data_IF_880649209610
#
_entry.id   IF_880649209610
#
_cell.length_a   1.000
_cell.length_b   1.000
_cell.length_c   1.000
_cell.angle_alpha   90.00
_cell.angle_beta   90.00
_cell.angle_gamma   90.00
#
_symmetry.space_group_name_H-M   'P 1'
#
loop_
_entity.id
_entity.type
_entity.pdbx_description
1 polymer ?
#
# COMPACT_ATOMS: atom_id res chain seq x y z
N UNK A 1 -2.08 -16.49 8.16
CA UNK A 1 -0.39 -15.78 7.56
C UNK A 1 0.90 -16.90 7.35
N UNK A 2 1.82 -16.29 6.14
CA UNK A 2 2.97 -17.62 6.52
C UNK A 2 4.27 -17.04 6.14
N UNK A 3 5.41 -17.32 6.79
CA UNK A 3 6.53 -16.94 7.21
C UNK A 3 7.33 -17.85 6.22
N UNK A 4 8.54 -17.36 5.56
CA UNK A 4 9.36 -18.03 4.91
C UNK A 4 10.84 -18.44 5.89
N UNK A 5 10.97 -19.57 6.17
CA UNK A 5 11.99 -19.73 7.72
C UNK A 5 13.75 -19.74 7.14
N UNK A 6 13.38 -19.48 5.51
CA UNK A 6 14.86 -19.39 5.11
C UNK A 6 14.85 -20.74 3.94
N UNK A 7 14.08 -22.05 4.54
CA UNK A 7 13.70 -23.07 2.95
C UNK A 7 12.52 -22.92 2.01
N UNK A 8 11.47 -23.24 3.01
CA UNK A 8 10.29 -22.98 2.82
C UNK A 8 9.05 -21.93 3.73
N UNK A 9 8.10 -21.88 2.67
CA UNK A 9 7.03 -21.06 3.29
C UNK A 9 6.27 -21.31 4.21
N UNK A 10 6.13 -21.45 5.24
CA UNK A 10 5.65 -22.17 6.67
C UNK A 10 4.16 -21.37 7.24
N UNK A 11 3.37 -21.91 7.86
CA UNK A 11 2.49 -21.52 9.38
C UNK A 11 3.23 -21.11 10.08
N UNK A 12 2.64 -19.45 9.88
CA UNK A 12 3.13 -18.66 11.34
C UNK A 12 2.90 -19.81 12.80
N UNK A 13 4.12 -19.54 13.09
CA UNK A 13 3.62 -21.04 14.58
C UNK A 13 2.93 -19.96 15.79
N UNK A 14 2.01 -20.93 16.58
CA UNK A 14 1.57 -19.84 17.60
C UNK A 14 0.45 -19.26 17.39
N UNK A 15 -0.12 -18.84 15.69
CA UNK A 15 -1.15 -18.37 15.68
C UNK A 15 -2.43 -18.42 16.01
N UNK A 16 -3.23 -17.30 16.34
CA UNK A 16 -4.70 -17.90 16.59
C UNK A 16 -5.79 -19.00 16.31
N UNK A 17 -6.53 -19.72 16.77
CA UNK A 17 -7.02 -20.74 16.14
C UNK A 17 -6.47 -21.95 15.68
N UNK A 18 -5.42 -22.40 16.24
CA UNK A 18 -4.42 -23.46 16.35
C UNK A 18 -3.78 -22.90 14.76
N UNK A 19 -3.71 -22.05 14.32
CA UNK A 19 -2.75 -21.59 13.08
C UNK A 19 -4.01 -21.52 12.10
N UNK A 20 -5.08 -21.85 12.06
CA UNK A 20 -6.03 -21.38 10.65
C UNK A 20 -6.09 -19.64 11.36
N UNK A 21 -5.32 -18.84 11.05
CA UNK A 21 -5.89 -17.68 10.81
C UNK A 21 -5.21 -17.41 9.07
N UNK A 22 -6.13 -16.63 8.56
CA UNK A 22 -5.84 -15.49 7.43
C UNK A 22 -5.99 -14.52 7.73
N UNK A 23 -5.26 -13.46 6.91
CA UNK A 23 -5.33 -11.90 7.26
C UNK A 23 -5.54 -11.36 5.69
N UNK A 24 -6.25 -10.49 5.68
CA UNK A 24 -5.88 -9.48 4.39
C UNK A 24 -4.77 -8.27 4.51
N UNK A 25 -4.15 -8.01 5.38
CA UNK A 25 -3.03 -6.74 5.29
C UNK A 25 -2.42 -7.25 6.50
N UNK A 26 -1.33 -7.09 6.57
CA UNK A 26 -0.42 -7.48 7.16
C UNK A 26 0.94 -5.87 7.26
N UNK A 27 1.03 -5.72 8.42
CA UNK A 27 1.69 -4.50 8.45
C UNK A 27 3.07 -4.66 9.78
N UNK A 28 3.79 -4.34 9.87
CA UNK A 28 4.89 -4.18 10.95
C UNK A 28 5.23 -2.77 11.27
N UNK A 29 4.96 -3.09 12.66
CA UNK A 29 5.02 -1.13 13.30
C UNK A 29 5.49 -1.39 15.08
N UNK A 30 6.63 -0.57 15.34
CA UNK A 30 6.87 -0.28 16.45
C UNK A 30 7.68 -1.74 17.10
N UNK A 31 7.75 -2.58 16.48
CA UNK A 31 8.15 -3.78 16.81
C UNK A 31 7.56 -5.13 16.34
N UNK A 32 6.31 -4.96 16.64
CA UNK A 32 5.30 -5.45 16.43
C UNK A 32 4.79 -6.32 14.76
N UNK A 33 4.30 -7.24 14.61
CA UNK A 33 3.56 -7.88 13.23
C UNK A 33 2.15 -7.71 13.86
N UNK A 34 1.19 -6.76 12.72
CA UNK A 34 0.04 -6.84 13.01
C UNK A 34 -0.20 -7.32 11.77
N UNK A 35 -1.64 -7.92 12.14
CA UNK A 35 -2.69 -8.98 11.23
C UNK A 35 -4.05 -7.90 11.16
N UNK A 36 -4.59 -7.28 10.12
CA UNK A 36 -5.78 -7.02 10.00
C UNK A 36 -6.44 -7.28 8.83
N UNK A 37 -7.92 -7.35 9.32
CA UNK A 37 -9.10 -8.33 8.66
C UNK A 37 -8.42 -9.50 8.76
N UNK A 38 -8.97 -9.65 10.06
CA UNK A 38 -8.16 -11.77 9.85
C UNK A 38 -9.72 -12.98 10.06
N UNK A 39 -9.33 -13.84 9.74
CA UNK A 39 -10.71 -15.13 9.68
C UNK A 39 -9.72 -15.96 10.24
N UNK A 40 -10.32 -16.19 11.76
CA UNK A 40 -9.68 -17.01 12.90
C UNK A 40 -10.72 -18.03 12.83
N UNK A 41 -10.48 -19.49 12.63
CA UNK A 41 -10.95 -20.56 12.92
C UNK A 41 -12.12 -20.68 12.13
N UNK A 42 -12.13 -20.37 10.71
CA UNK A 42 -13.00 -20.25 9.57
C UNK A 42 -14.03 -18.65 9.99
N UNK A 43 -14.05 -18.26 11.00
CA UNK A 43 -14.80 -16.86 11.80
C UNK A 43 -14.45 -15.61 10.89
N UNK A 44 -14.78 -14.71 10.19
CA UNK A 44 -14.57 -13.65 9.80
C UNK A 44 -14.70 -11.96 10.96
N UNK A 45 -13.34 -11.74 11.16
CA UNK A 45 -13.10 -10.49 11.78
C UNK A 45 -12.59 -9.55 11.00
N UNK A 46 -13.51 -8.87 10.03
CA UNK A 46 -13.37 -8.04 8.98
C UNK A 46 -12.73 -6.54 9.85
N UNK A 47 -12.76 -6.10 11.51
CA UNK A 47 -13.05 -5.03 12.12
C UNK A 47 -11.40 -5.17 13.14
N UNK A 48 -10.98 -6.58 12.50
CA UNK A 48 -9.79 -6.89 13.81
C UNK A 48 -8.87 -6.06 13.77
N UNK A 49 -7.76 -5.85 15.14
CA UNK A 49 -6.65 -5.67 14.47
C UNK A 49 -6.15 -6.37 15.53
N UNK A 50 -4.75 -7.45 14.96
CA UNK A 50 -4.08 -8.39 16.06
C UNK A 50 -2.68 -7.56 15.94
N UNK A 51 -2.05 -8.38 17.23
CA UNK A 51 -0.56 -7.70 16.78
C UNK A 51 0.08 -9.09 17.72
N UNK A 52 1.55 -9.08 17.38
CA UNK A 52 2.19 -9.84 18.25
C UNK A 52 3.10 -9.31 19.24
N UNK A 53 3.93 -10.06 20.13
CA UNK A 53 4.43 -9.48 21.16
C UNK A 53 6.17 -9.42 20.53
N UNK A 54 6.56 -8.07 21.07
CA UNK A 54 7.28 -7.18 20.79
C UNK A 54 8.73 -7.83 20.32
N UNK A 55 9.08 -7.87 19.30
CA UNK A 55 10.42 -8.41 18.57
C UNK A 55 9.85 -10.50 18.17
N UNK A 56 9.09 -10.15 18.48
CA UNK A 56 8.42 -11.75 18.15
C UNK A 56 7.68 -12.12 16.67
N UNK A 57 7.40 -12.17 15.93
CA UNK A 57 6.39 -12.76 14.73
C UNK A 57 5.69 -13.76 14.93
N UNK A 58 6.20 -14.39 16.08
CA UNK A 58 5.66 -16.20 16.02
C UNK A 58 4.54 -16.42 17.47
N UNK A 59 4.68 -14.94 18.19
CA UNK A 59 4.04 -15.18 19.43
C UNK A 59 2.82 -14.12 19.70
N UNK A 60 1.72 -15.09 19.45
CA UNK A 60 0.23 -13.84 19.62
C UNK A 60 -0.50 -14.56 20.58
N UNK A 61 -0.46 -13.57 21.85
CA UNK A 61 -1.52 -13.71 23.11
C UNK A 61 -2.90 -13.47 22.24
N UNK A 62 -3.82 -15.05 22.07
CA UNK A 62 -4.97 -15.32 21.56
C UNK A 62 -5.95 -14.31 22.37
N UNK A 63 -6.36 -14.36 23.78
CA UNK A 63 -6.57 -13.49 24.72
C UNK A 63 -6.26 -11.88 24.78
N UNK A 64 -5.64 -11.57 24.53
CA UNK A 64 -5.63 -10.26 24.73
C UNK A 64 -4.52 -9.10 23.74
N UNK A 65 -3.96 -9.86 22.57
CA UNK A 65 -2.80 -9.54 21.36
C UNK A 65 -3.99 -9.27 20.07
N UNK A 66 -5.29 -8.68 20.25
CA UNK A 66 -6.19 -7.93 19.69
C UNK A 66 -7.41 -6.80 20.31
N UNK A 67 -7.55 -5.60 19.40
CA UNK A 67 -8.91 -5.05 19.67
C UNK A 67 -9.54 -5.30 18.28
N UNK A 68 -11.20 -5.22 18.29
CA UNK A 68 -12.16 -5.10 17.33
C UNK A 68 -12.57 -3.32 17.10
N UNK A 69 -12.35 -2.91 16.20
CA UNK A 69 -12.94 -1.14 16.14
C UNK A 69 -14.57 -1.10 15.47
N UNK A 70 -15.46 -1.72 16.79
CA UNK A 70 -16.77 -2.13 16.46
C UNK A 70 -17.91 -0.24 16.41
N UNK A 71 -16.48 0.84 16.69
CA UNK A 71 -17.26 2.29 16.82
C UNK A 71 -17.63 2.62 15.43
N UNK A 72 -17.73 1.69 14.52
CA UNK A 72 -18.43 1.89 13.20
C UNK A 72 -18.63 0.65 12.47
N UNK A 73 -19.41 0.29 11.34
CA UNK A 73 -20.13 -0.88 10.66
C UNK A 73 -19.09 -1.40 9.74
N UNK A 74 -18.29 -0.36 9.21
CA UNK A 74 -17.35 -0.67 8.09
C UNK A 74 -16.10 -1.16 7.77
N UNK A 75 -15.28 -2.11 6.98
CA UNK A 75 -14.88 -3.06 7.09
C UNK A 75 -13.06 -2.19 6.95
N UNK A 76 -11.96 -2.44 7.64
CA UNK A 76 -10.94 -2.60 7.39
C UNK A 76 -10.81 -2.51 5.91
N UNK A 77 -9.85 -1.54 5.54
CA UNK A 77 -9.92 -1.83 3.92
C UNK A 77 -8.52 -1.17 3.28
N UNK A 78 -7.91 -0.65 3.98
CA UNK A 78 -6.18 -0.64 3.95
C UNK A 78 -5.62 -0.29 5.04
N UNK A 79 -4.07 -0.14 5.55
CA UNK A 79 -3.43 0.08 6.52
C UNK A 79 -2.26 0.98 5.60
N UNK A 80 -1.37 2.16 6.91
CA UNK A 80 -0.05 2.63 5.94
C UNK A 80 0.42 3.61 7.03
N UNK A 81 1.59 3.36 7.48
CA UNK A 81 2.25 4.26 8.28
C UNK A 81 2.45 5.24 8.01
N UNK A 82 2.07 6.37 9.24
CA UNK A 82 2.57 8.08 8.95
C UNK A 82 3.54 7.96 10.31
N UNK A 83 4.58 8.49 9.97
CA UNK A 83 5.56 9.09 10.87
C UNK A 83 5.26 7.83 12.41
N UNK A 84 4.52 8.73 13.42
CA UNK A 84 4.38 7.74 14.84
C UNK A 84 3.15 6.86 15.09
N UNK A 85 2.55 6.76 13.99
CA UNK A 85 0.97 6.09 13.83
C UNK A 85 1.23 5.27 12.51
N UNK A 86 0.10 4.26 12.74
CA UNK A 86 -0.35 3.23 11.72
C UNK A 86 -1.54 3.76 11.51
N UNK A 87 -1.61 4.15 10.61
CA UNK A 87 -2.72 5.02 10.03
C UNK A 87 -3.58 3.31 9.52
N UNK A 88 -5.09 3.22 10.24
CA UNK A 88 -5.38 1.89 9.98
C UNK A 88 -7.40 3.25 8.92
N UNK A 89 -7.11 2.43 7.56
CA UNK A 89 -8.31 2.71 6.63
C UNK A 89 -9.39 1.91 7.18
N UNK A 90 -10.28 2.15 7.25
CA UNK A 90 -11.55 1.36 6.66
C UNK A 90 -12.35 2.34 5.56
N UNK A 91 -13.59 1.54 5.00
CA UNK A 91 -14.18 2.02 4.14
C UNK A 91 -14.95 3.17 3.87
N UNK A 92 -15.37 3.80 5.26
CA UNK A 92 -16.11 5.26 5.50
C UNK A 92 -15.00 5.71 6.82
N UNK A 93 -14.49 5.63 7.52
CA UNK A 93 -13.92 5.89 8.66
C UNK A 93 -12.35 5.70 8.33
N UNK A 94 -11.36 6.63 8.94
CA UNK A 94 -9.82 6.10 9.72
C UNK A 94 -9.65 6.38 10.93
N UNK A 95 -8.83 5.01 11.79
CA UNK A 95 -8.35 5.05 12.90
C UNK A 95 -6.72 5.82 12.60
N UNK A 96 -6.20 6.10 13.78
CA UNK A 96 -5.15 5.45 14.22
C UNK A 96 -5.01 5.03 15.15
N UNK A 97 -3.63 4.13 15.18
CA UNK A 97 -3.24 3.43 16.13
C UNK A 97 -2.04 3.65 16.47
N UNK A 98 -1.60 4.19 17.62
CA UNK A 98 -0.23 4.69 18.63
C UNK A 98 -0.02 3.72 19.56
N UNK A 99 1.16 3.43 19.62
CA UNK A 99 1.92 2.80 20.91
C UNK A 99 1.95 3.89 22.29
N UNK A 100 1.23 2.82 23.03
CA UNK A 100 1.20 3.66 24.27
C UNK A 100 2.56 2.78 25.43
N UNK A 101 3.01 1.48 25.15
CA UNK A 101 3.69 0.90 26.01
C UNK A 101 3.90 0.45 27.28
N UNK A 102 2.01 0.90 27.71
CA UNK A 102 1.96 0.18 29.05
C UNK A 102 1.53 -0.88 29.37
N UNK A 103 2.01 -1.74 30.14
CA UNK A 103 1.33 -3.30 30.29
C UNK A 103 -0.04 -3.60 30.55
N UNK A 104 -1.07 -2.03 30.66
CA UNK A 104 -2.35 -2.81 30.68
C UNK A 104 -2.87 -2.12 29.54
N UNK A 105 -2.27 -1.44 28.42
CA UNK A 105 -2.92 -1.10 27.11
C UNK A 105 -1.50 -0.30 26.15
N UNK A 106 -1.32 -1.72 25.51
CA UNK A 106 -0.05 -0.94 24.41
C UNK A 106 -0.45 -0.57 23.42
N UNK A 107 -1.34 -0.48 22.97
CA UNK A 107 -1.89 0.69 22.30
C UNK A 107 -3.01 1.37 22.20
N UNK A 108 -2.95 2.53 21.75
CA UNK A 108 -4.69 3.62 21.42
C UNK A 108 -5.42 3.35 19.90
N UNK A 109 -6.38 3.21 20.10
CA UNK A 109 -6.62 3.23 18.91
C UNK A 109 -8.19 4.56 18.97
N UNK A 110 -7.67 5.61 17.80
CA UNK A 110 -8.40 6.97 17.54
C UNK A 110 -9.05 7.10 16.52
N UNK A 111 -10.11 7.08 16.05
CA UNK A 111 -11.20 7.17 14.95
C UNK A 111 -10.82 8.84 15.02
N UNK A 112 -10.15 9.43 13.62
CA UNK A 112 -9.97 10.41 13.30
C UNK A 112 -10.53 11.19 12.32
N UNK A 113 -11.23 10.28 11.45
CA UNK A 113 -11.87 10.28 10.36
C UNK A 113 -13.51 9.83 10.09
N UNK A 114 -14.52 9.95 10.05
CA UNK A 114 -15.67 9.75 10.34
C UNK A 114 -16.56 9.81 8.25
N UNK A 115 -17.22 9.21 8.18
CA UNK A 115 -17.90 9.14 6.92
C UNK A 115 -17.21 8.92 5.65
N UNK A 116 -15.61 8.87 5.64
CA UNK A 116 -14.93 8.56 4.74
C UNK A 116 -13.39 7.96 5.19
N UNK A 117 -13.27 7.10 3.93
CA UNK A 117 -12.15 6.14 4.53
C UNK A 117 -11.11 5.46 3.14
N UNK A 118 -10.33 4.63 3.11
CA UNK A 118 -9.57 4.38 1.49
C UNK A 118 -10.59 3.02 0.58
N UNK A 119 -10.47 3.23 -0.08
CA UNK A 119 -11.22 1.98 -1.27
C UNK A 119 -10.50 0.82 -0.97
N UNK A 120 -9.26 0.89 -1.19
CA UNK A 120 -8.63 -0.75 -0.88
C UNK A 120 -7.02 -0.29 -0.38
N UNK A 121 -6.55 -1.27 -0.47
CA UNK A 121 -4.66 -0.96 -0.18
C UNK A 121 -4.18 -0.31 -0.90
N UNK A 122 -4.28 -0.89 -1.93
CA UNK A 122 -3.29 -0.40 -3.25
C UNK A 122 -3.58 1.32 -3.31
N UNK A 123 -4.68 1.94 -3.05
CA UNK A 123 -5.71 3.10 -3.26
C UNK A 123 -4.66 3.87 -2.17
N UNK A 124 -4.06 3.55 -1.76
CA UNK A 124 -2.86 4.70 -0.67
C UNK A 124 -1.72 4.80 -1.07
N UNK A 125 -1.40 5.97 -1.20
CA UNK A 125 -0.19 6.48 -1.48
C UNK A 125 0.65 7.07 -0.10
N UNK A 126 1.71 6.69 0.45
CA UNK A 126 2.80 7.34 0.99
C UNK A 126 3.53 8.45 0.57
N UNK A 127 3.46 9.81 1.26
CA UNK A 127 4.58 10.44 0.67
C UNK A 127 5.34 10.84 2.31
N UNK A 128 5.55 10.24 3.20
CA UNK A 128 6.40 9.97 4.47
C UNK A 128 5.58 11.52 5.60
N UNK A 129 5.44 12.58 5.08
CA UNK A 129 5.04 13.10 6.38
C UNK A 129 3.00 13.42 5.76
N UNK A 130 2.27 13.09 4.27
CA UNK A 130 1.01 12.81 4.14
C UNK A 130 1.03 11.17 3.61
N UNK A 131 0.05 11.48 3.73
CA UNK A 131 -0.87 10.11 2.97
C UNK A 131 -1.98 10.84 1.50
N UNK A 132 -1.95 10.27 0.40
CA UNK A 132 -3.18 10.74 -0.85
C UNK A 132 -3.62 8.96 -0.91
N UNK A 133 -4.79 9.14 -0.74
CA UNK A 133 -5.36 8.14 -1.28
C UNK A 133 -6.84 8.73 -1.66
N UNK A 134 -7.23 7.36 -2.60
CA UNK A 134 -8.78 7.15 -3.39
C UNK A 134 -9.69 6.88 -2.18
N UNK A 135 -11.11 7.16 -2.05
CA UNK A 135 -12.14 7.36 -1.31
C UNK A 135 -12.99 6.80 -1.96
N UNK A 136 -14.21 6.57 -1.33
CA UNK A 136 -15.32 6.25 -2.42
C UNK A 136 -16.04 7.73 -2.84
N UNK A 137 -15.97 9.10 -2.66
CA UNK A 137 -16.42 9.94 -3.14
C UNK A 137 -15.32 11.04 -4.00
N UNK A 138 -14.60 10.72 -3.34
CA UNK A 138 -13.36 11.87 -3.92
C UNK A 138 -11.87 10.82 -3.72
N UNK A 139 -10.41 11.72 -4.06
CA UNK A 139 -8.97 11.22 -3.78
C UNK A 139 -9.01 12.71 -2.41
N UNK A 140 -8.47 12.33 -1.45
CA UNK A 140 -7.67 13.22 -0.74
C UNK A 140 -6.64 12.87 -0.05
N UNK A 141 -6.39 14.10 0.75
CA UNK A 141 -4.93 14.00 1.24
C UNK A 141 -5.38 13.61 2.74
N UNK A 142 -4.54 13.42 3.49
CA UNK A 142 -4.15 13.33 5.18
C UNK A 142 -2.95 13.29 5.79
N UNK A 143 -3.11 13.95 6.60
CA UNK A 143 -1.41 14.09 7.17
C UNK A 143 -1.91 13.35 8.59
N UNK A 144 -2.90 13.06 9.23
CA UNK A 144 -2.87 12.07 10.44
C UNK A 144 -4.02 13.38 11.20
N UNK A 145 -4.84 14.49 10.91
CA UNK A 145 -5.37 14.98 12.25
C UNK A 145 -6.82 14.51 12.08
N UNK A 146 -7.20 15.06 12.38
CA UNK A 146 -9.10 14.78 12.65
C UNK A 146 -9.76 15.69 11.63
N UNK A 147 -9.28 16.14 9.84
CA UNK A 147 -9.66 16.26 9.29
C UNK A 147 -8.76 15.77 8.06
N UNK A 148 -9.76 15.24 6.42
CA UNK A 148 -9.12 15.01 5.33
C UNK A 148 -9.48 16.32 4.56
N UNK A 149 -8.17 16.57 3.08
CA UNK A 149 -8.24 17.84 2.34
C UNK A 149 -8.99 17.14 1.19
N UNK A 150 -10.14 17.61 0.77
CA UNK A 150 -10.22 16.96 -0.82
C UNK A 150 -9.34 17.68 -1.97
N UNK A 151 -8.64 16.95 -2.90
CA UNK A 151 -7.89 17.33 -3.47
C UNK A 151 -7.90 16.32 -5.15
N UNK A 152 -8.85 16.11 -4.90
CA UNK A 152 -9.60 15.38 -6.28
C UNK A 152 -11.09 16.27 -7.00
N UNK A 153 -11.17 17.62 -6.42
CA UNK A 153 -12.52 18.86 -6.45
C UNK A 153 -12.17 18.74 -8.05
N UNK A 154 -11.44 18.62 -8.40
CA UNK A 154 -11.23 19.07 -9.83
C UNK A 154 -11.34 17.98 -11.55
N UNK A 155 -11.46 16.54 -10.66
CA UNK A 155 -11.90 15.47 -11.07
C UNK A 155 -13.12 14.58 -10.34
N UNK A 156 -13.51 15.28 -9.83
CA UNK A 156 -14.91 14.91 -9.06
C UNK A 156 -16.02 13.93 -10.10
N UNK A 157 -16.30 15.01 -10.65
CA UNK A 157 -17.58 15.03 -11.97
C UNK A 157 -16.97 13.94 -12.87
N UNK A 158 -15.78 13.93 -13.58
CA UNK A 158 -15.47 12.67 -14.27
C UNK A 158 -15.13 11.29 -13.64
N UNK A 159 -15.22 11.33 -12.28
CA UNK A 159 -14.75 10.31 -11.94
C UNK A 159 -15.66 9.95 -10.90
N UNK A 160 -16.00 10.41 -10.21
CA UNK A 160 -16.86 9.92 -8.69
C UNK A 160 -18.53 9.99 -8.79
N UNK A 161 -18.74 11.28 -9.77
CA UNK A 161 -19.85 11.45 -10.17
C UNK A 161 -20.84 10.34 -10.72
N UNK A 162 -22.47 10.44 -10.20
CA UNK A 162 -23.34 9.31 -11.23
C UNK A 162 -22.72 9.13 -12.72
N UNK A 163 -22.99 9.55 -13.44
CA UNK A 163 -22.21 9.32 -14.55
C UNK A 163 -20.58 9.28 -15.23
N UNK A 164 -19.64 9.09 -13.64
CA UNK A 164 -18.46 9.00 -13.66
C UNK A 164 -17.91 7.90 -14.65
N UNK A 165 -16.25 7.99 -14.69
CA UNK A 165 -15.97 6.74 -15.53
C UNK A 165 -15.78 5.41 -14.66
N UNK A 166 -15.19 6.12 -13.12
CA UNK A 166 -14.87 4.56 -12.21
C UNK A 166 -15.96 3.39 -12.38
N UNK A 167 -15.74 2.04 -12.65
CA UNK A 167 -16.35 1.20 -12.75
C UNK A 167 -16.54 0.61 -11.26
N UNK A 168 -17.59 0.65 -10.69
CA UNK A 168 -17.88 0.44 -9.26
C UNK A 168 -17.40 -1.03 -8.97
N UNK A 169 -17.53 -2.07 -9.61
CA UNK A 169 -18.05 -3.37 -9.81
C UNK A 169 -16.26 -3.95 -9.86
N UNK A 170 -15.72 -3.44 -9.99
CA UNK A 170 -14.06 -3.92 -10.23
C UNK A 170 -13.10 -2.63 -9.48
N UNK A 171 -13.87 -1.78 -8.81
CA UNK A 171 -13.10 -0.67 -7.91
C UNK A 171 -11.70 -1.29 -6.99
N UNK A 172 -12.27 -2.65 -6.26
CA UNK A 172 -11.35 -3.29 -6.01
C UNK A 172 -10.08 -3.36 -6.64
N UNK A 173 -9.82 -3.60 -7.75
CA UNK A 173 -8.37 -3.36 -8.66
C UNK A 173 -8.01 -2.12 -9.08
N UNK A 174 -8.39 -0.90 -8.31
CA UNK A 174 -7.43 0.25 -8.15
C UNK A 174 -6.42 -0.06 -7.44
N UNK A 175 -5.09 0.63 -8.51
CA UNK A 175 -4.12 0.78 -7.33
C UNK A 175 -2.79 1.96 -7.47
N UNK A 176 -2.60 2.23 -6.98
CA UNK A 176 -2.05 3.54 -7.19
C UNK A 176 -0.13 3.51 -6.77
N UNK A 177 0.28 4.51 -7.31
CA UNK A 177 1.38 4.12 -7.24
C UNK A 177 2.23 6.11 -7.02
N UNK A 178 3.20 6.01 -6.01
CA UNK A 178 4.24 7.52 -5.95
C UNK A 178 5.22 7.65 -6.95
N UNK A 179 5.66 8.26 -7.63
CA UNK A 179 6.78 8.89 -8.49
C UNK A 179 7.43 9.95 -7.92
N UNK A 180 8.75 9.81 -7.15
CA UNK A 180 9.48 10.59 -5.95
C UNK A 180 10.21 11.57 -7.29
N UNK A 181 10.89 10.97 -8.60
CA UNK A 181 11.23 11.78 -9.02
C UNK A 181 10.52 12.94 -10.12
N UNK A 182 9.10 12.77 -10.40
CA UNK A 182 8.80 13.66 -10.84
C UNK A 182 7.37 14.11 -10.05
N UNK A 183 7.50 13.74 -8.69
CA UNK A 183 6.75 13.95 -7.66
C UNK A 183 5.36 14.35 -8.26
N UNK A 184 4.55 12.73 -8.68
CA UNK A 184 3.79 12.72 -9.04
C UNK A 184 3.03 11.34 -8.30
N UNK A 185 1.67 11.44 -8.15
CA UNK A 185 0.72 10.41 -7.41
C UNK A 185 -0.38 9.88 -8.60
N UNK A 186 -0.11 8.80 -9.17
CA UNK A 186 -1.47 7.88 -9.94
C UNK A 186 -1.76 7.08 -8.99
N UNK A 187 -2.66 7.00 -10.13
CA UNK A 187 -4.00 6.09 -9.78
C UNK A 187 -4.74 5.31 -10.99
N UNK A 188 -4.61 4.20 -11.15
CA UNK A 188 -5.13 3.26 -12.20
C UNK A 188 -6.33 2.75 -11.47
N UNK A 189 -6.95 3.06 -12.58
CA UNK A 189 -8.85 2.46 -12.28
C UNK A 189 -9.08 1.65 -13.47
N UNK A 190 -10.24 0.71 -13.29
CA UNK A 190 -11.58 0.45 -14.40
C UNK A 190 -12.34 1.45 -15.07
N UNK A 191 -12.18 1.63 -16.13
CA UNK A 191 -13.07 2.61 -16.61
C UNK A 191 -14.72 2.25 -17.19
N UNK A 192 -15.89 2.53 -17.37
CA UNK A 192 -16.86 2.10 -17.95
C UNK A 192 -17.14 0.34 -17.41
N UNK A 193 -16.88 -0.47 -19.07
CA UNK A 193 -17.35 -1.91 -19.01
C UNK A 193 -15.61 -2.47 -18.79
N UNK A 194 -14.90 -1.91 -18.30
CA UNK A 194 -13.63 -2.39 -18.34
C UNK A 194 -13.56 -3.10 -17.00
N UNK A 195 -13.23 -4.45 -16.77
CA UNK A 195 -12.69 -4.98 -15.30
C UNK A 195 -11.20 -4.84 -15.17
N UNK A 196 -10.19 -4.31 -15.96
CA UNK A 196 -9.01 -3.92 -15.66
C UNK A 196 -8.93 -2.46 -15.97
N UNK A 197 -7.87 -2.17 -14.69
CA UNK A 197 -7.38 -0.63 -15.38
C UNK A 197 -6.39 -0.78 -16.59
N UNK A 198 -7.01 0.08 -16.86
CA UNK A 198 -6.47 1.35 -18.78
C UNK A 198 -6.37 2.48 -18.66
N UNK A 199 -6.85 2.82 -17.34
CA UNK A 199 -6.88 4.35 -17.56
C UNK A 199 -6.42 4.95 -16.07
N UNK A 200 -5.17 6.13 -16.25
CA UNK A 200 -4.77 6.47 -15.19
C UNK A 200 -4.80 7.61 -15.25
N UNK A 201 -4.86 8.22 -13.66
CA UNK A 201 -5.19 9.70 -12.93
C UNK A 201 -3.91 10.24 -12.34
N UNK A 202 -3.49 10.94 -12.53
CA UNK A 202 -1.82 11.43 -12.57
C UNK A 202 -2.29 12.84 -11.36
N UNK A 203 -1.91 13.39 -10.34
CA UNK A 203 -1.72 14.24 -9.88
C UNK A 203 -0.20 14.53 -9.29
N UNK A 204 -0.07 15.72 -10.16
CA UNK A 204 1.02 16.28 -9.76
C UNK A 204 1.06 17.17 -8.05
N UNK A 205 2.05 16.62 -7.34
CA UNK A 205 1.78 17.52 -5.99
C UNK A 205 1.91 18.30 -5.45
N UNK A 206 3.01 19.49 -6.02
CA UNK A 206 3.38 20.41 -6.36
C UNK A 206 2.21 21.57 -6.98
N UNK A 207 1.74 21.02 -8.08
CA UNK A 207 1.15 22.33 -8.59
C UNK A 207 -0.80 21.74 -8.51
N UNK A 208 -0.64 20.90 -8.06
CA UNK A 208 -2.38 20.68 -7.62
C UNK A 208 -2.88 20.09 -9.07
N UNK A 209 -2.20 19.66 -9.89
CA UNK A 209 -2.61 19.74 -11.73
C UNK A 209 -2.76 18.51 -11.77
N UNK A 210 -4.24 17.82 -12.28
CA UNK A 210 -4.78 17.02 -13.11
C UNK A 210 -4.42 16.58 -14.23
N UNK A 211 -4.05 15.48 -14.76
CA UNK A 211 -3.92 14.51 -16.02
C UNK A 211 -4.31 13.28 -15.90
N UNK A 212 -4.44 12.94 -17.37
CA UNK A 212 -5.51 11.42 -17.26
C UNK A 212 -4.78 10.90 -18.84
N UNK A 213 -4.50 9.98 -18.11
CA UNK A 213 -3.64 9.12 -19.59
C UNK A 213 -4.68 8.00 -19.58
N UNK A 214 -4.83 7.15 -21.10
CA UNK A 214 -5.35 6.20 -21.31
C UNK A 214 -4.74 5.37 -21.87
N UNK A 215 -4.71 4.09 -21.76
CA UNK A 215 -3.40 2.72 -22.11
C UNK A 215 -4.12 2.29 -23.10
N UNK A 216 -3.25 1.68 -24.25
CA UNK A 216 -4.34 0.91 -24.89
C UNK A 216 -4.08 -0.65 -24.49
N UNK A 217 -3.05 -1.05 -22.87
CA UNK A 217 -2.81 -2.44 -22.35
C UNK A 217 -3.50 -2.22 -21.32
N UNK A 218 -3.81 -3.65 -20.79
CA UNK A 218 -4.92 -3.74 -19.36
C UNK A 218 -3.46 -3.50 -18.41
N UNK A 219 -3.83 -3.62 -17.25
CA UNK A 219 -2.54 -2.96 -15.96
C UNK A 219 -2.94 -3.85 -15.12
N UNK A 220 -2.11 -4.54 -14.20
CA UNK A 220 -2.62 -5.40 -12.97
C UNK A 220 -1.42 -4.78 -11.66
N UNK A 221 -0.88 -4.11 -12.15
CA UNK A 221 0.06 -3.77 -10.62
C UNK A 221 1.29 -2.56 -11.33
N UNK A 222 1.92 -2.27 -10.71
CA UNK A 222 3.50 -1.35 -11.14
C UNK A 222 4.96 -2.70 -10.28
N UNK A 223 5.87 -2.12 -11.07
CA UNK A 223 6.97 -2.78 -10.71
C UNK A 223 8.74 -1.49 -10.85
N UNK A 224 9.23 -1.46 -10.22
CA UNK A 224 10.63 -1.18 -10.83
C UNK A 224 11.37 -2.43 -11.17
N UNK A 225 11.99 -2.03 -12.70
CA UNK A 225 12.68 -2.71 -12.71
C UNK A 225 14.57 -2.37 -12.65
N UNK A 226 15.40 -2.42 -12.64
CA UNK A 226 16.64 -2.41 -12.83
C UNK A 226 16.99 -3.58 -13.89
N UNK A 227 17.44 -2.92 -15.04
CA UNK A 227 18.21 -3.53 -15.84
C UNK A 227 19.47 -3.92 -15.66
N UNK A 228 20.20 -4.90 -15.61
CA UNK A 228 21.61 -5.78 -14.74
C UNK A 228 21.70 -5.64 -16.18
N UNK A 229 22.48 -4.58 -16.41
CA UNK A 229 23.60 -4.70 -17.98
C UNK A 229 25.11 -4.86 -16.61
N UNK A 230 25.58 -6.30 -17.38
CA UNK A 230 26.59 -6.56 -16.90
C UNK A 230 27.70 -6.53 -18.38
N UNK A 231 28.37 -5.96 -18.49
CA UNK A 231 29.63 -5.76 -19.61
C UNK A 231 30.62 -6.98 -19.05
N UNK A 232 30.39 -8.04 -20.08
CA UNK A 232 30.87 -9.57 -19.93
C UNK A 232 32.39 -8.92 -20.48
N UNK A 233 33.46 -9.57 -20.12
CA UNK A 233 34.37 -9.66 -20.86
C UNK A 233 34.07 -9.79 -22.39
N UNK A 234 33.68 -10.34 -22.93
CA UNK A 234 33.26 -10.44 -24.49
C UNK A 234 32.48 -9.34 -25.33
N UNK A 235 32.37 -8.30 -24.16
CA UNK A 235 31.11 -6.99 -24.79
C UNK A 235 31.98 -5.80 -24.50
N UNK A 236 33.21 -6.18 -23.90
CA UNK A 236 33.79 -4.84 -23.56
C UNK A 236 34.05 -4.38 -24.28
N UNK A 237 34.57 -3.45 -24.85
CA UNK A 237 35.14 -2.82 -26.24
C UNK A 237 36.39 -2.21 -25.38
N UNK A 238 37.62 -2.39 -26.03
CA UNK A 238 38.68 -2.14 -25.34
C UNK A 238 40.14 -3.39 -24.98
N UNK A 239 41.09 -2.74 -25.22
CA UNK A 239 42.68 -3.23 -24.39
C UNK A 239 42.60 -3.28 -23.38
N UNK A 240 43.11 -4.32 -22.38
CA UNK A 240 43.58 -4.53 -20.74
C UNK A 240 43.47 -3.09 -20.17
N UNK A 241 44.86 -2.16 -21.40
CA UNK A 241 45.30 -0.84 -21.09
C UNK A 241 44.58 0.07 -20.66
N UNK A 242 43.36 -0.35 -21.54
CA UNK A 242 42.25 1.24 -21.21
C UNK A 242 41.48 1.42 -20.44
N UNK A 243 41.44 -0.03 -19.48
CA UNK A 243 40.64 0.12 -18.40
C UNK A 243 41.00 1.27 -17.37
N UNK A 244 41.10 2.24 -16.64
CA UNK A 244 41.60 3.09 -15.19
C UNK A 244 40.27 2.71 -14.77
N UNK A 245 40.47 1.69 -13.95
CA UNK A 245 39.32 2.01 -12.96
C UNK A 245 39.06 0.56 -12.25
N UNK A 246 38.61 0.09 -10.63
CA UNK A 246 38.30 -1.05 -10.69
C UNK A 246 37.21 -1.75 -11.00
N UNK A 247 37.33 -3.03 -11.63
CA UNK A 247 36.28 -4.09 -12.34
C UNK A 247 34.78 -3.90 -11.46
N UNK A 248 34.36 -3.79 -11.69
CA UNK A 248 32.90 -3.40 -11.43
C UNK A 248 32.71 -1.93 -10.39
N UNK A 249 33.29 -1.01 -10.86
CA UNK A 249 32.81 0.58 -10.67
C UNK A 249 31.21 1.13 -11.09
N UNK A 250 31.00 1.74 -10.32
CA UNK A 250 29.34 1.90 -10.94
C UNK A 250 29.37 3.18 -12.68
N UNK A 251 30.76 3.30 -12.32
CA UNK A 251 30.82 4.16 -13.98
C UNK A 251 30.42 2.94 -14.84
N UNK A 252 30.53 1.75 -14.72
CA UNK A 252 30.49 0.65 -15.84
C UNK A 252 29.59 -0.10 -16.07
N UNK A 253 28.84 0.59 -15.19
CA UNK A 253 27.32 -0.19 -15.24
C UNK A 253 26.66 1.07 -16.06
N UNK A 254 26.02 0.85 -17.07
CA UNK A 254 25.24 1.59 -18.07
C UNK A 254 23.77 2.01 -17.23
N UNK A 255 23.83 2.18 -16.55
CA UNK A 255 22.75 2.61 -15.81
C UNK A 255 22.09 3.26 -14.47
N UNK A 256 22.12 4.93 -14.97
CA UNK A 256 21.83 5.80 -13.40
C UNK A 256 20.84 6.57 -14.62
N UNK A 257 19.58 5.98 -13.82
CA UNK A 257 18.33 6.31 -13.57
C UNK A 257 16.96 5.01 -13.82
N UNK A 258 16.24 5.21 -12.89
CA UNK A 258 15.54 3.94 -13.26
C UNK A 258 14.35 3.92 -14.54
N UNK A 259 13.85 2.97 -15.21
CA UNK A 259 13.00 2.79 -16.43
C UNK A 259 11.83 2.18 -15.27
N UNK A 260 11.02 2.99 -15.23
CA UNK A 260 9.24 2.51 -15.15
C UNK A 260 9.02 1.79 -15.97
N UNK A 261 9.20 0.49 -15.85
CA UNK A 261 7.87 -0.86 -16.80
C UNK A 261 6.23 -1.49 -15.72
N UNK A 262 5.42 -0.83 -15.97
CA UNK A 262 4.11 -1.21 -15.97
C UNK A 262 3.97 -2.72 -15.89
N UNK A 263 3.71 -3.64 -15.31
CA UNK A 263 3.71 -5.21 -15.67
C UNK A 263 2.25 -5.73 -16.25
N UNK A 264 1.89 -6.51 -16.60
CA UNK A 264 0.67 -7.82 -16.89
C UNK A 264 1.21 -8.94 -16.14
N UNK A 265 0.41 -8.85 -15.11
CA UNK A 265 0.63 -10.02 -14.48
C UNK A 265 -1.00 -10.81 -15.28
N UNK A 266 -1.02 -11.86 -15.83
CA UNK A 266 -2.03 -12.55 -16.68
C UNK A 266 -1.99 -13.86 -15.70
#
# INVERSE_FOLDING_TARGET
PMEFDGTDVVVISNLPSSGNTVCRLVAVFTNHLLLMHTVEGGTAFPQRVRWSEPGSDSDFNESVNFNDLYDSEDFIAATETLGTFQVIYKERSIYRMEFLGLSDQTWQFTRTIDGEGALNQDAVINLGDEHLFMGNANIYRYDGNFSIDPVGDNIFDKIFAQDGELNPEFSSRVFAVYVEELDEGWWFYPSGNDEFPKTMLKLKVSTRAWSIRKFGVTLSGFGFFQAQGDVTWQTALGTWAAFEGPWLSKQIQSNARQQLELGLLI
#
